data_IF_387416433428
#
_entry.id   IF_387416433428
#
_cell.length_a   1.000
_cell.length_b   1.000
_cell.length_c   1.000
_cell.angle_alpha   90.00
_cell.angle_beta   90.00
_cell.angle_gamma   90.00
#
_symmetry.space_group_name_H-M   'P 1'
#
loop_
_entity.id
_entity.type
_entity.pdbx_description
1 polymer ?
#
# COMPACT_ATOMS: atom_id res chain seq x y z
N UNK A 1 -17.91 7.38 -12.68
CA UNK A 1 -18.81 6.31 -12.27
C UNK A 1 -17.99 5.43 -12.02
N UNK A 2 -17.47 5.72 -10.27
CA UNK A 2 -16.72 4.67 -9.14
C UNK A 2 -17.77 3.15 -9.31
N UNK A 3 -17.66 2.17 -9.62
CA UNK A 3 -18.48 0.70 -9.71
C UNK A 3 -17.67 0.33 -8.20
N UNK A 4 -18.62 -0.22 -6.98
CA UNK A 4 -18.27 -0.86 -5.95
C UNK A 4 -18.54 -2.12 -6.56
N UNK A 5 -17.37 -3.14 -6.24
CA UNK A 5 -17.43 -4.52 -6.76
C UNK A 5 -16.92 -5.61 -6.14
N UNK A 6 -17.22 -6.49 -5.41
CA UNK A 6 -17.26 -7.45 -5.01
C UNK A 6 -16.34 -8.36 -3.88
N UNK A 7 -16.63 -8.53 -2.95
CA UNK A 7 -16.08 -9.55 -1.96
C UNK A 7 -15.33 -10.85 -2.33
N UNK A 8 -14.73 -11.51 -2.08
CA UNK A 8 -14.45 -12.95 -1.69
C UNK A 8 -13.44 -13.17 -2.60
N UNK A 9 -12.45 -13.88 -1.65
CA UNK A 9 -11.29 -14.73 -2.14
C UNK A 9 -10.24 -14.95 -1.17
N UNK A 10 -10.13 -15.98 -0.70
CA UNK A 10 -9.15 -16.21 0.22
C UNK A 10 -8.21 -16.73 -0.71
N UNK A 11 -7.00 -16.32 -0.78
CA UNK A 11 -5.74 -16.42 -1.41
C UNK A 11 -4.65 -16.73 -0.01
N UNK A 12 -3.99 -17.88 0.05
CA UNK A 12 -2.92 -18.19 0.81
C UNK A 12 -1.55 -17.30 0.35
N UNK A 13 -1.90 -16.03 0.65
CA UNK A 13 -0.03 -15.01 1.23
C UNK A 13 -0.06 -15.54 2.50
N UNK A 14 0.57 -16.71 2.18
CA UNK A 14 1.36 -17.15 3.75
C UNK A 14 2.82 -15.63 3.90
N UNK A 15 2.13 -15.22 5.14
CA UNK A 15 3.19 -14.64 5.84
C UNK A 15 3.58 -13.11 5.39
N UNK A 16 2.52 -12.66 6.09
CA UNK A 16 2.94 -11.11 6.75
C UNK A 16 1.98 -10.72 8.28
N UNK A 17 2.64 -11.75 9.20
CA UNK A 17 3.04 -12.14 10.55
C UNK A 17 3.50 -10.95 10.90
N UNK A 18 3.46 -9.69 11.55
CA UNK A 18 4.64 -8.82 12.28
C UNK A 18 5.79 -8.25 11.53
N UNK A 19 5.82 -8.09 10.19
CA UNK A 19 7.19 -7.43 9.98
C UNK A 19 7.45 -5.57 9.56
N UNK A 20 6.25 -4.74 9.37
CA UNK A 20 5.86 -3.84 9.48
C UNK A 20 6.14 -2.93 10.42
N UNK A 21 6.42 -2.47 11.90
CA UNK A 21 6.40 -1.94 12.69
C UNK A 21 7.67 -1.20 12.08
N UNK A 22 7.62 -0.18 11.45
CA UNK A 22 8.38 0.84 11.28
C UNK A 22 7.70 1.97 12.94
N UNK A 23 8.73 2.15 13.78
CA UNK A 23 8.09 2.43 14.72
C UNK A 23 7.01 3.63 15.29
N UNK A 24 7.11 4.30 14.57
CA UNK A 24 5.77 5.07 14.64
C UNK A 24 4.67 5.14 13.58
N UNK A 25 4.24 4.53 12.71
CA UNK A 25 3.43 4.66 11.83
C UNK A 25 3.47 2.92 11.06
N UNK A 26 2.38 2.76 11.63
CA UNK A 26 1.74 1.60 11.89
C UNK A 26 1.14 1.78 9.64
N UNK A 27 1.73 0.36 9.04
CA UNK A 27 1.02 0.13 7.65
C UNK A 27 -0.41 0.63 7.29
N UNK A 28 -1.02 0.82 7.15
CA UNK A 28 -2.81 1.07 6.72
C UNK A 28 -3.19 0.16 6.36
N UNK A 29 -4.20 -0.56 6.95
CA UNK A 29 -4.83 -1.69 6.35
C UNK A 29 -5.07 -1.78 4.94
N UNK A 30 -5.59 -0.20 4.31
CA UNK A 30 -6.31 -0.67 2.70
C UNK A 30 -4.89 -0.79 1.75
N UNK A 31 -3.76 0.35 2.50
CA UNK A 31 -2.50 0.18 1.84
C UNK A 31 -2.04 -1.28 1.69
N UNK A 32 -2.26 -2.10 2.70
CA UNK A 32 -1.35 -3.59 2.92
C UNK A 32 -2.52 -4.19 2.10
N UNK A 33 -3.53 -4.48 1.73
CA UNK A 33 -4.52 -5.22 1.20
C UNK A 33 -4.00 -5.10 -0.07
N UNK A 34 -4.05 -3.36 -0.53
CA UNK A 34 -3.79 -3.15 -2.24
C UNK A 34 -2.14 -3.80 -2.62
N UNK A 35 -1.68 -3.66 -1.75
CA UNK A 35 -0.08 -4.22 -1.94
C UNK A 35 -0.12 -5.77 -2.30
N UNK A 36 -0.80 -6.26 -1.21
CA UNK A 36 -1.05 -8.21 -1.22
C UNK A 36 -2.05 -8.49 -2.32
N UNK A 37 -2.85 -7.75 -3.08
CA UNK A 37 -3.18 -7.79 -4.52
C UNK A 37 -2.36 -7.96 -5.36
N UNK A 38 -0.58 -7.27 -5.45
CA UNK A 38 -0.33 -7.08 -6.12
C UNK A 38 1.24 -7.04 -5.76
N UNK A 39 1.87 -8.60 -5.87
CA UNK A 39 3.09 -9.08 -5.33
C UNK A 39 4.19 -8.15 -5.91
N UNK A 40 4.01 -7.90 -7.24
CA UNK A 40 5.00 -6.90 -7.86
C UNK A 40 5.61 -5.23 -7.23
N UNK A 41 4.63 -4.79 -7.27
CA UNK A 41 4.39 -3.73 -5.75
C UNK A 41 4.47 -4.07 -4.46
N UNK A 42 4.24 -5.13 -4.19
CA UNK A 42 4.91 -5.09 -2.57
C UNK A 42 6.27 -5.53 -2.64
N UNK A 43 6.99 -6.19 -3.55
CA UNK A 43 8.61 -6.59 -3.49
C UNK A 43 8.69 -5.38 -3.78
N UNK A 44 8.78 -4.13 -4.50
CA UNK A 44 9.17 -2.81 -4.37
C UNK A 44 9.51 -1.90 -3.19
N UNK A 45 8.48 -2.59 -2.90
CA UNK A 45 7.98 -1.55 -1.67
C UNK A 45 8.67 -2.14 -0.22
N UNK A 46 9.02 -3.50 -0.22
CA UNK A 46 9.75 -4.13 0.67
C UNK A 46 11.10 -4.04 0.07
N UNK A 47 11.19 -3.84 -0.77
CA UNK A 47 13.23 -2.93 -1.14
C UNK A 47 13.25 -1.42 -0.95
N UNK A 48 12.12 -0.56 -1.24
CA UNK A 48 11.96 0.69 -0.80
C UNK A 48 12.84 1.22 0.58
N UNK A 49 13.74 2.27 0.52
CA UNK A 49 14.19 2.84 2.00
C UNK A 49 13.53 2.79 3.27
N UNK A 50 13.65 3.05 4.13
CA UNK A 50 12.77 3.41 5.13
C UNK A 50 12.26 4.39 5.41
N UNK A 51 12.71 5.66 4.66
CA UNK A 51 12.54 6.94 4.39
C UNK A 51 11.27 6.79 3.59
N UNK A 52 11.55 6.43 2.17
CA UNK A 52 10.52 6.33 1.00
C UNK A 52 9.45 5.64 1.59
N UNK A 53 9.43 4.47 2.51
CA UNK A 53 7.84 3.58 2.96
C UNK A 53 7.35 4.56 3.93
N UNK A 54 8.45 5.12 4.67
CA UNK A 54 7.50 5.71 6.00
C UNK A 54 7.05 7.34 5.09
N UNK A 55 7.67 7.91 3.95
CA UNK A 55 6.70 8.72 3.08
C UNK A 55 5.22 8.54 2.27
N UNK A 56 5.37 6.87 1.95
CA UNK A 56 3.90 6.81 1.44
C UNK A 56 3.39 6.60 2.56
N UNK A 57 3.25 6.00 3.63
CA UNK A 57 2.51 5.49 5.13
C UNK A 57 1.93 7.21 5.60
N UNK A 58 2.83 7.32 6.10
CA UNK A 58 2.49 9.48 6.59
C UNK A 58 1.70 9.98 5.24
N UNK A 59 1.88 9.77 4.15
CA UNK A 59 0.62 10.62 2.81
C UNK A 59 -0.58 10.27 2.72
N UNK A 60 -1.00 8.84 2.87
CA UNK A 60 -1.94 8.21 2.83
C UNK A 60 -2.50 8.27 4.54
N UNK A 61 -2.10 7.91 5.70
CA UNK A 61 -2.50 8.69 6.63
C UNK A 61 -2.92 9.44 6.89
N UNK A 62 -2.21 10.78 6.66
CA UNK A 62 -2.65 12.33 6.25
C UNK A 62 -4.08 12.64 5.50
N UNK A 63 -4.49 11.42 4.48
CA UNK A 63 -5.88 11.98 3.41
C UNK A 63 -6.76 11.70 4.38
N UNK A 64 -7.51 13.00 5.13
CA UNK A 64 -9.01 12.53 5.24
C UNK A 64 -10.18 12.16 4.47
N UNK A 65 -10.14 12.42 3.33
CA UNK A 65 -10.75 11.86 2.36
C UNK A 65 -11.20 10.51 1.88
N UNK A 66 -12.10 9.59 2.01
CA UNK A 66 -11.68 8.26 1.76
C UNK A 66 -11.31 7.59 0.38
N UNK A 67 -12.61 8.30 -0.67
CA UNK A 67 -11.92 8.49 -1.86
C UNK A 67 -10.60 9.41 -2.58
N UNK A 68 -10.14 10.12 -1.87
CA UNK A 68 -9.10 10.02 -2.22
C UNK A 68 -7.85 9.42 -1.72
N UNK A 69 -8.38 8.86 -0.77
CA UNK A 69 -7.07 7.96 0.24
C UNK A 69 -6.94 6.73 -0.37
N UNK A 70 -8.03 6.60 -1.51
CA UNK A 70 -8.03 5.20 -2.31
C UNK A 70 -7.84 5.08 -3.68
N UNK A 71 -7.87 6.56 -3.96
CA UNK A 71 -7.32 6.52 -5.45
C UNK A 71 -5.55 7.14 -5.24
N UNK A 72 -5.08 7.27 -4.34
CA UNK A 72 -3.90 7.20 -3.78
C UNK A 72 -3.08 6.49 -3.80
N UNK A 73 -3.90 5.71 -3.04
CA UNK A 73 -2.93 4.07 -2.62
C UNK A 73 -2.55 3.28 -3.87
N UNK A 74 -4.03 3.48 -4.96
CA UNK A 74 -3.96 2.94 -6.50
C UNK A 74 -2.93 3.42 -6.81
N UNK A 75 -2.63 4.57 -6.89
CA UNK A 75 -1.61 5.26 -8.04
C UNK A 75 0.24 5.00 -6.94
N UNK A 76 -0.03 4.76 -6.13
CA UNK A 76 1.21 4.49 -5.01
C UNK A 76 1.38 2.70 -5.59
N UNK A 77 0.52 2.11 -5.79
CA UNK A 77 0.52 0.60 -5.99
C UNK A 77 1.07 0.35 -7.64
N UNK A 78 0.24 1.26 -8.25
CA UNK A 78 0.48 1.24 -9.97
C UNK A 78 2.07 1.82 -10.08
N UNK A 79 2.76 2.52 -9.97
CA UNK A 79 4.24 3.12 -9.34
C UNK A 79 5.15 1.84 -9.18
N UNK A 80 4.80 1.39 -7.54
CA UNK A 80 5.39 0.66 -7.29
C UNK A 80 5.48 -0.78 -8.21
N UNK A 81 4.42 -1.52 -8.82
CA UNK A 81 4.50 -2.62 -9.56
C UNK A 81 5.56 -2.03 -10.67
N UNK A 82 6.06 -1.14 -11.16
CA UNK A 82 6.48 -0.82 -12.13
C UNK A 82 7.86 -0.08 -11.25
N UNK A 83 8.38 -0.10 -10.45
CA UNK A 83 9.28 -0.08 -9.37
C UNK A 83 9.82 1.24 -9.29
N UNK A 84 8.43 1.88 -9.52
CA UNK A 84 9.33 3.58 -9.02
C UNK A 84 8.45 4.01 -7.70
N UNK A 85 9.00 5.31 -7.34
CA UNK A 85 8.53 5.48 -5.90
C UNK A 85 7.34 6.81 -6.48
N UNK A 86 5.81 6.60 -5.93
CA UNK A 86 5.11 7.63 -6.10
C UNK A 86 5.97 9.04 -5.64
N UNK A 87 6.68 8.90 -4.46
CA UNK A 87 6.72 10.30 -3.54
C UNK A 87 8.12 10.01 -3.78
N UNK A 88 8.74 11.49 -4.54
CA UNK A 88 10.26 12.06 -4.84
C UNK A 88 11.15 12.69 -3.50
#
# INVERSE_FOLDING_TARGET
>A
MWQPLHAGGAHPSRKLDGAYRVKDAALPADLKAALDANPAALAYFEAMKKQERFQVIFRITNIKTPAIRAARIQDVVEKAARGESHYK
#
